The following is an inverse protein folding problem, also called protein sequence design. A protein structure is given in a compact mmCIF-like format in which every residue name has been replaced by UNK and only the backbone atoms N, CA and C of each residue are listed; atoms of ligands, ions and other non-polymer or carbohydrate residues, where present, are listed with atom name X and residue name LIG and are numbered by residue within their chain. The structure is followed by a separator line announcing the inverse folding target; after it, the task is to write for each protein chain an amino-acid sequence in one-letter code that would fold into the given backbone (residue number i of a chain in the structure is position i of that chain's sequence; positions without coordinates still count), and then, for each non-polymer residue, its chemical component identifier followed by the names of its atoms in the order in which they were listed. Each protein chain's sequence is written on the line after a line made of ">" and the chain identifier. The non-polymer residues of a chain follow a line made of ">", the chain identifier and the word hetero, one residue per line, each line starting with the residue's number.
data_IF_738105230854
#
_entry.id   IF_738105230854
#
_cell.length_a   1.000
_cell.length_b   1.000
_cell.length_c   1.000
_cell.angle_alpha   90.00
_cell.angle_beta   90.00
_cell.angle_gamma   90.00
#
_symmetry.space_group_name_H-M   'P 1'
#
loop_
_entity.id
_entity.type
_entity.pdbx_description
1 polymer ?
#
# COMPACT_ATOMS: atom_id res chain seq x y z
N UNK A 1 -26.75 -0.68 -12.21
CA UNK A 1 -26.12 -1.62 -10.96
C UNK A 1 -24.95 -1.71 -10.98
N UNK A 2 -23.63 -1.19 -9.97
CA UNK A 2 -22.56 -1.40 -10.00
C UNK A 2 -21.92 -3.16 -10.33
N UNK A 3 -21.25 -3.54 -11.14
CA UNK A 3 -20.87 -4.43 -11.27
C UNK A 3 -19.37 -4.87 -10.51
N UNK A 4 -19.12 -5.81 -9.73
CA UNK A 4 -17.47 -5.63 -9.18
C UNK A 4 -17.20 -6.78 -10.41
N UNK A 5 -15.63 -6.19 -10.54
CA UNK A 5 -15.42 -6.84 -11.95
C UNK A 5 -14.12 -7.70 -11.38
N UNK A 6 -13.58 -7.93 -10.63
CA UNK A 6 -12.86 -8.82 -9.61
C UNK A 6 -13.10 -8.69 -7.78
N UNK A 7 -12.80 -9.69 -7.47
CA UNK A 7 -13.10 -9.57 -5.94
C UNK A 7 -11.88 -10.60 -5.90
N UNK A 8 -10.94 -9.98 -4.76
CA UNK A 8 -9.50 -10.89 -4.23
C UNK A 8 -10.28 -11.75 -3.09
N UNK A 9 -9.99 -12.59 -2.73
CA UNK A 9 -10.33 -13.18 -1.34
C UNK A 9 -9.18 -12.87 -0.13
N UNK A 10 -10.29 -11.99 0.68
CA UNK A 10 -8.84 -11.12 1.43
C UNK A 10 -7.99 -12.25 2.33
N UNK A 11 -8.44 -13.36 2.75
CA UNK A 11 -8.08 -14.40 3.59
C UNK A 11 -6.80 -15.27 2.79
N UNK A 12 -6.69 -14.90 1.23
CA UNK A 12 -5.07 -15.09 0.73
C UNK A 12 -4.03 -13.95 0.72
N UNK A 13 -4.50 -12.88 0.92
CA UNK A 13 -3.43 -11.65 1.10
C UNK A 13 -2.40 -12.44 2.20
N UNK A 14 -0.83 -12.40 1.26
CA UNK A 14 -0.02 -12.65 2.46
C UNK A 14 1.27 -11.67 1.54
N UNK A 15 1.84 -10.37 2.34
CA UNK A 15 3.26 -9.83 2.09
C UNK A 15 4.42 -10.30 2.93
N UNK A 16 5.57 -9.79 2.75
CA UNK A 16 6.74 -10.02 3.26
C UNK A 16 7.02 -8.65 4.12
N UNK A 17 7.67 -8.64 5.14
CA UNK A 17 8.23 -7.58 5.99
C UNK A 17 9.91 -7.32 4.96
N UNK A 18 10.16 -6.34 4.97
CA UNK A 18 11.12 -5.73 3.85
C UNK A 18 12.90 -5.24 4.65
N UNK A 19 13.85 -5.47 4.19
CA UNK A 19 14.83 -4.93 4.71
C UNK A 19 15.31 -3.44 3.46
N UNK A 20 15.18 -2.10 4.14
CA UNK A 20 14.80 -1.10 2.56
C UNK A 20 16.05 -0.64 3.53
N UNK A 21 16.68 0.08 1.93
CA UNK A 21 18.15 1.03 2.19
C UNK A 21 17.64 2.33 1.59
N UNK A 22 17.23 3.25 1.75
CA UNK A 22 17.37 4.87 1.16
C UNK A 22 18.70 5.59 0.86
N UNK A 23 19.12 6.00 0.00
CA UNK A 23 20.53 7.09 0.05
C UNK A 23 19.68 8.47 -1.16
N UNK A 24 20.37 9.44 -1.28
CA UNK A 24 19.96 10.75 -1.64
C UNK A 24 20.00 10.08 -3.33
N UNK A 25 20.67 9.04 -3.84
CA UNK A 25 20.53 8.23 -5.33
C UNK A 25 19.46 7.67 -5.86
N UNK A 26 19.11 6.61 -4.17
CA UNK A 26 18.40 5.73 -4.84
C UNK A 26 17.37 5.47 -3.33
N UNK A 27 16.53 3.98 -3.78
CA UNK A 27 15.69 3.41 -2.65
C UNK A 27 15.86 1.65 -3.11
N UNK A 28 16.35 1.41 -2.19
CA UNK A 28 16.25 -0.50 -2.49
C UNK A 28 15.84 -1.31 -1.75
N UNK A 29 15.00 -2.07 -1.95
CA UNK A 29 14.44 -3.51 -0.56
C UNK A 29 14.77 -4.57 -1.10
N UNK A 30 15.07 -5.12 -0.26
CA UNK A 30 14.80 -6.91 -0.18
C UNK A 30 13.84 -7.47 0.34
N UNK A 31 13.36 -8.46 0.22
CA UNK A 31 11.87 -9.08 1.32
C UNK A 31 12.57 -9.87 2.22
N UNK A 32 12.87 -10.15 3.54
CA UNK A 32 13.11 -10.82 4.45
C UNK A 32 12.25 -11.23 5.49
N UNK A 33 12.72 -12.68 6.33
CA UNK A 33 11.84 -13.51 6.99
C UNK A 33 10.26 -13.98 6.04
N UNK A 34 9.26 -14.10 7.31
CA UNK A 34 8.37 -15.11 6.83
C UNK A 34 7.17 -14.22 6.32
N UNK A 35 6.06 -14.92 5.45
CA UNK A 35 4.97 -14.16 4.80
C UNK A 35 4.22 -13.94 5.88
N UNK A 36 3.17 -12.86 5.55
CA UNK A 36 2.35 -12.25 6.57
C UNK A 36 0.71 -11.60 6.32
N UNK A 37 0.13 -12.01 6.62
CA UNK A 37 -0.90 -11.86 6.13
C UNK A 37 -1.45 -10.36 7.16
N UNK A 38 -2.96 -10.06 6.64
CA UNK A 38 -3.10 -8.65 7.19
C UNK A 38 -3.20 -8.31 8.81
N UNK A 39 -3.56 -9.02 9.39
CA UNK A 39 -3.91 -9.32 11.01
C UNK A 39 -2.44 -9.51 11.27
N UNK A 40 -1.71 -10.21 11.26
CA UNK A 40 -0.29 -10.13 11.68
C UNK A 40 0.57 -8.70 11.11
N UNK A 41 0.58 -8.10 9.70
CA UNK A 41 0.91 -7.25 9.39
C UNK A 41 0.87 -5.83 10.11
N UNK A 42 -1.15 -5.49 11.04
CA UNK A 42 -1.26 -4.95 11.37
C UNK A 42 -0.27 -4.73 13.09
N UNK A 43 -1.02 -6.19 13.41
CA UNK A 43 -0.38 -6.35 14.92
C UNK A 43 1.10 -5.61 15.18
N UNK A 44 2.09 -5.89 13.63
CA UNK A 44 3.17 -5.26 13.70
C UNK A 44 3.13 -3.24 13.44
N UNK A 45 2.40 -2.91 13.42
CA UNK A 45 2.06 -1.72 13.51
C UNK A 45 2.68 -0.89 14.30
N UNK A 46 3.70 0.14 14.32
CA UNK A 46 4.33 0.79 15.29
C UNK A 46 4.68 2.11 14.29
N UNK A 47 4.79 3.53 14.81
CA UNK A 47 5.97 4.33 13.96
C UNK A 47 7.40 4.18 14.51
N UNK A 48 7.90 4.04 13.03
CA UNK A 48 9.44 3.97 13.15
C UNK A 48 10.00 5.53 13.08
N UNK A 49 11.02 5.77 13.94
CA UNK A 49 11.85 6.87 13.98
C UNK A 49 12.89 6.83 12.85
N UNK A 50 12.76 7.30 12.21
CA UNK A 50 14.25 7.64 11.10
C UNK A 50 15.08 8.99 10.89
N UNK A 51 16.31 9.00 11.48
CA UNK A 51 17.11 10.43 11.39
C UNK A 51 17.08 11.01 10.35
N UNK A 52 17.22 10.24 9.37
CA UNK A 52 17.17 10.86 8.26
C UNK A 52 16.48 10.39 7.40
N UNK A 53 15.47 10.73 6.79
CA UNK A 53 14.31 9.84 5.56
C UNK A 53 14.93 10.10 4.10
N UNK A 54 16.17 10.87 3.84
CA UNK A 54 17.11 10.11 2.40
C UNK A 54 17.91 9.66 2.66
N UNK A 55 18.38 9.22 3.95
CA UNK A 55 19.79 8.22 4.56
C UNK A 55 19.39 7.05 5.13
N UNK A 56 18.74 5.95 5.10
CA UNK A 56 18.72 5.27 5.97
C UNK A 56 18.29 3.43 5.84
N UNK A 57 18.71 2.81 6.74
CA UNK A 57 18.32 1.21 6.51
C UNK A 57 17.68 0.27 7.77
N UNK A 58 16.69 -0.02 7.47
CA UNK A 58 15.62 -0.74 8.78
C UNK A 58 14.57 -1.69 7.87
N UNK A 59 14.21 -1.94 8.81
CA UNK A 59 13.11 -2.99 8.58
C UNK A 59 11.72 -2.31 8.48
N UNK A 60 11.15 -2.93 7.87
CA UNK A 60 9.31 -2.65 7.69
C UNK A 60 8.43 -3.72 7.68
N UNK A 61 7.41 -3.34 7.32
CA UNK A 61 6.59 -4.39 7.54
C UNK A 61 5.94 -5.16 6.46
N UNK A 62 5.84 -4.08 5.57
CA UNK A 62 5.06 -4.25 4.26
C UNK A 62 5.50 -3.26 3.27
N UNK A 63 5.49 -3.83 1.76
CA UNK A 63 5.21 -2.68 1.00
C UNK A 63 3.97 -2.88 0.94
N UNK A 64 3.42 -0.97 0.68
CA UNK A 64 2.22 -0.23 0.35
C UNK A 64 2.60 0.49 -0.89
N UNK A 65 1.78 0.84 -1.81
CA UNK A 65 1.16 1.58 -2.92
C UNK A 65 -0.02 2.19 -2.61
N UNK A 66 0.26 3.32 -3.64
CA UNK A 66 -1.41 4.38 -3.30
C UNK A 66 -0.97 5.59 -4.95
N UNK A 67 -2.13 5.68 -5.27
CA UNK A 67 -2.71 6.13 -6.75
C UNK A 67 -3.15 7.08 -6.16
N UNK A 68 -2.68 8.29 -6.81
CA UNK A 68 -3.42 9.70 -6.97
C UNK A 68 -3.98 10.06 -8.47
N UNK A 69 -5.23 9.58 -8.63
CA UNK A 69 -5.94 9.80 -9.75
C UNK A 69 -6.55 10.89 -9.88
N UNK A 70 -5.87 11.68 -10.84
CA UNK A 70 -6.44 13.07 -11.16
C UNK A 70 -7.29 12.80 -12.69
N UNK A 71 -8.42 13.70 -12.76
CA UNK A 71 -9.14 13.42 -13.73
C UNK A 71 -9.83 14.68 -14.01
N UNK A 72 -9.44 15.26 -15.51
CA UNK A 72 -9.64 16.53 -16.22
C UNK A 72 -11.07 16.53 -16.65
N UNK A 73 -11.83 17.65 -16.17
CA UNK A 73 -13.40 17.76 -16.94
C UNK A 73 -13.73 18.83 -17.02
N UNK A 74 -13.63 19.60 -17.71
CA UNK A 74 -14.59 20.76 -18.20
C UNK A 74 -13.60 21.78 -17.25
N UNK A 75 -12.29 21.49 -18.14
CA UNK A 75 -10.95 22.69 -17.67
C UNK A 75 -10.83 22.28 -16.03
N UNK A 76 -11.26 21.42 -15.43
CA UNK A 76 -11.39 21.25 -14.11
C UNK A 76 -10.56 20.02 -13.27
N UNK A 77 -9.60 20.15 -12.58
CA UNK A 77 -8.71 18.88 -12.02
C UNK A 77 -9.62 18.49 -10.80
N UNK A 78 -10.38 17.04 -11.16
CA UNK A 78 -10.68 16.49 -9.66
C UNK A 78 -9.55 15.14 -9.24
N UNK A 79 -9.48 15.42 -7.57
CA UNK A 79 -9.00 13.78 -7.62
C UNK A 79 -9.89 13.04 -6.82
N UNK A 80 -9.67 11.74 -7.60
CA UNK A 80 -10.75 10.26 -7.24
C UNK A 80 -10.00 10.11 -5.81
N UNK A 81 -10.74 10.20 -4.99
CA UNK A 81 -10.71 9.43 -3.49
C UNK A 81 -11.74 8.20 -3.41
N UNK A 82 -11.22 7.36 -2.94
CA UNK A 82 -12.19 6.03 -2.32
C UNK A 82 -12.98 6.56 -0.50
N UNK A 83 -13.47 5.85 -0.32
CA UNK A 83 -14.27 6.30 1.11
C UNK A 83 -14.42 4.27 1.62
N UNK A 84 -13.28 4.62 3.04
CA UNK A 84 -13.31 3.79 3.81
C UNK A 84 -14.00 3.50 5.00
N UNK A 85 -14.59 2.76 5.27
CA UNK A 85 -15.19 2.64 6.93
C UNK A 85 -14.38 1.93 7.54
N UNK A 86 -13.69 2.61 9.10
CA UNK A 86 -12.67 1.83 9.37
C UNK A 86 -13.18 1.66 10.62
N UNK A 87 -13.91 -0.12 10.80
CA UNK A 87 -14.11 -0.26 11.69
C UNK A 87 -13.59 -0.44 13.64
N UNK A 88 -12.46 -0.46 13.27
CA UNK A 88 -11.64 -0.01 14.52
C UNK A 88 -11.45 0.92 15.01
N UNK A 89 -11.67 2.18 14.41
CA UNK A 89 -12.33 3.48 14.87
C UNK A 89 -13.13 4.24 14.93
N UNK A 90 -14.56 3.33 14.85
CA UNK A 90 -15.68 4.40 14.14
C UNK A 90 -15.88 5.01 13.08
N UNK A 91 -15.07 5.35 12.84
CA UNK A 91 -15.57 6.19 11.63
C UNK A 91 -15.46 6.25 10.08
N UNK A 92 -15.68 7.27 9.18
CA UNK A 92 -15.16 7.21 7.70
C UNK A 92 -14.15 8.46 7.22
N UNK A 93 -13.73 7.75 6.16
CA UNK A 93 -12.06 8.59 5.89
C UNK A 93 -12.60 8.82 4.13
N UNK A 94 -11.77 9.66 3.58
CA UNK A 94 -11.59 9.91 2.14
C UNK A 94 -10.09 9.56 2.02
N UNK A 95 -9.55 8.52 0.98
CA UNK A 95 -8.37 8.21 1.11
C UNK A 95 -7.78 8.31 -0.42
N UNK A 96 -6.70 7.71 -0.51
CA UNK A 96 -6.17 7.42 -2.12
C UNK A 96 -6.40 5.79 -2.16
N UNK A 97 -6.77 5.72 -3.60
CA UNK A 97 -6.50 4.73 -3.93
C UNK A 97 -5.22 3.67 -3.91
N UNK A 98 -5.17 2.65 -2.58
CA UNK A 98 -4.21 2.32 -1.44
C UNK A 98 -4.33 0.51 -1.38
N UNK A 99 -3.13 -0.14 -1.72
CA UNK A 99 -3.12 -1.43 -1.49
C UNK A 99 -1.61 -1.99 -0.96
N UNK A 100 -1.81 -2.90 -0.27
CA UNK A 100 -0.30 -3.78 0.43
C UNK A 100 0.07 -4.48 -1.12
N UNK A 101 1.02 -4.45 -1.35
CA UNK A 101 1.68 -5.37 -1.94
C UNK A 101 1.74 -6.49 -1.69
N UNK A 102 0.90 -7.72 -2.41
CA UNK A 102 1.55 -9.38 -1.88
C UNK A 102 2.68 -9.75 -2.63
N UNK A 103 3.33 -10.73 -1.59
CA UNK A 103 4.32 -11.13 -1.84
C UNK A 103 5.42 -11.54 -3.13
N UNK A 104 4.51 -12.05 -3.65
CA UNK A 104 4.62 -12.57 -5.44
C UNK A 104 4.76 -11.38 -6.28
N UNK A 105 4.08 -10.29 -5.71
CA UNK A 105 4.29 -8.86 -6.73
C UNK A 105 5.40 -7.68 -5.96
N UNK A 106 5.98 -8.21 -5.07
CA UNK A 106 7.25 -7.47 -4.23
C UNK A 106 8.36 -6.91 -5.40
N UNK A 107 8.22 -7.74 -6.66
CA UNK A 107 9.46 -6.62 -7.59
C UNK A 107 8.27 -5.99 -8.86
N UNK A 108 7.38 -6.31 -8.69
CA UNK A 108 6.46 -5.44 -9.73
C UNK A 108 5.68 -4.88 -9.00
N UNK A 109 5.27 -3.35 -7.73
CA UNK A 109 4.45 -3.23 -7.09
C UNK A 109 3.70 -1.81 -7.55
N UNK A 110 4.20 -1.58 -8.87
CA UNK A 110 2.98 -0.76 -9.74
C UNK A 110 2.22 -1.51 -10.50
N UNK A 111 2.36 -2.99 -10.94
CA UNK A 111 1.21 -3.93 -10.94
C UNK A 111 0.07 -3.85 -9.94
N UNK A 112 0.57 -4.32 -8.46
CA UNK A 112 -0.60 -3.76 -7.70
C UNK A 112 -1.05 -2.66 -7.78
N UNK A 113 -0.37 -1.45 -8.23
CA UNK A 113 -1.25 -0.10 -8.06
C UNK A 113 -1.83 -0.14 -8.87
N UNK A 114 -1.90 -0.89 -10.25
CA UNK A 114 -2.97 -1.09 -11.50
C UNK A 114 -4.34 -1.76 -10.94
N UNK A 115 -4.29 -2.68 -10.15
CA UNK A 115 -5.12 -3.72 -9.67
C UNK A 115 -5.99 -3.05 -8.95
N UNK A 116 -5.12 -2.30 -7.76
CA UNK A 116 -5.95 -1.50 -7.18
C UNK A 116 -6.64 -0.67 -7.35
N UNK A 117 -6.78 0.05 -9.05
CA UNK A 117 -7.47 0.95 -9.13
C UNK A 117 -8.63 0.17 -10.05
N UNK A 118 -8.55 -0.61 -10.71
CA UNK A 118 -9.80 -1.95 -11.28
C UNK A 118 -10.64 -2.51 -10.24
N UNK A 119 -10.07 -2.82 -8.93
CA UNK A 119 -10.95 -3.21 -7.86
C UNK A 119 -11.54 -2.22 -7.42
#
# INVERSE_FOLDING_TARGET
>A
MPRTLIRKNPSNFKTLPLFVEATPESLSYQSVGMPMNFSQTLQRRRKIDVPDTERFATELANLGVSVRLTVSWQNRDYWVLVRQRRQDRGDVVLKLISGYVPAHELTLPLHTAIQEVAE
#
